data_IF_245646972990
#
_entry.id   IF_245646972990
#
_cell.length_a   1.000
_cell.length_b   1.000
_cell.length_c   1.000
_cell.angle_alpha   90.00
_cell.angle_beta   90.00
_cell.angle_gamma   90.00
#
_symmetry.space_group_name_H-M   'P 1'
#
loop_
_entity.id
_entity.type
_entity.pdbx_description
1 polymer ?
#
# COMPACT_ATOMS: atom_id res chain seq x y z
N UNK A 1 -41.55 6.41 3.14
CA UNK A 1 -40.97 5.10 3.65
C UNK A 1 -39.47 5.04 1.95
N UNK A 2 -37.96 6.14 1.88
CA UNK A 2 -37.39 4.96 3.23
C UNK A 2 -36.19 4.81 2.81
N UNK A 3 -34.96 5.47 2.41
CA UNK A 3 -33.95 4.92 2.54
C UNK A 3 -32.71 5.26 1.24
N UNK A 4 -32.16 6.27 1.81
CA UNK A 4 -30.80 7.08 1.16
C UNK A 4 -29.87 5.90 1.24
N UNK A 5 -28.75 5.75 0.29
CA UNK A 5 -27.56 5.20 0.73
C UNK A 5 -26.63 5.98 -0.39
N UNK A 6 -25.83 6.54 0.41
CA UNK A 6 -24.92 7.53 -0.27
C UNK A 6 -23.41 6.47 -1.04
N UNK A 7 -23.48 6.62 -2.44
CA UNK A 7 -22.40 6.49 -3.41
C UNK A 7 -21.05 7.00 -2.92
N UNK A 8 -20.32 5.88 -2.54
CA UNK A 8 -18.77 6.19 -2.14
C UNK A 8 -17.86 6.93 -3.57
N UNK A 9 -17.56 8.09 -3.94
CA UNK A 9 -17.02 8.71 -4.52
C UNK A 9 -15.62 8.10 -5.68
N UNK A 10 -15.51 6.61 -5.14
CA UNK A 10 -14.52 5.54 -5.67
C UNK A 10 -15.31 4.48 -6.30
N UNK A 11 -14.95 4.39 -7.43
CA UNK A 11 -15.71 3.03 -7.67
C UNK A 11 -15.03 1.63 -7.20
N UNK A 12 -15.11 0.91 -7.08
CA UNK A 12 -14.80 -0.37 -6.17
C UNK A 12 -13.63 -0.97 -6.97
N UNK A 13 -12.71 -1.03 -5.80
CA UNK A 13 -10.92 -0.92 -6.87
C UNK A 13 -11.68 -2.36 -7.82
N UNK A 14 -12.06 -3.21 -7.46
CA UNK A 14 -12.84 -4.82 -7.97
C UNK A 14 -13.60 -4.51 -8.74
N UNK A 15 -13.67 -4.56 -9.87
CA UNK A 15 -15.04 -5.09 -10.90
C UNK A 15 -14.58 -4.68 -12.76
N UNK A 16 -15.62 -5.18 -13.30
CA UNK A 16 -15.37 -4.96 -14.55
C UNK A 16 -15.14 -3.75 -14.83
N UNK A 17 -13.74 -3.15 -15.63
CA UNK A 17 -13.50 -1.73 -15.86
C UNK A 17 -12.36 -1.51 -14.74
N UNK A 18 -12.33 -2.05 -13.54
CA UNK A 18 -11.85 -1.36 -12.24
C UNK A 18 -9.93 -1.44 -12.57
N UNK A 19 -9.06 -0.63 -11.51
CA UNK A 19 -7.99 -0.94 -12.11
C UNK A 19 -7.30 -2.03 -11.69
N UNK A 20 -8.11 -3.19 -10.82
CA UNK A 20 -7.84 -4.69 -9.84
C UNK A 20 -8.44 -6.04 -10.22
N UNK A 21 -9.48 -4.81 -11.29
CA UNK A 21 -10.56 -6.00 -12.14
C UNK A 21 -9.68 -6.96 -13.60
N UNK A 22 -10.43 -7.73 -14.04
CA UNK A 22 -10.17 -8.92 -15.00
C UNK A 22 -9.55 -8.31 -16.48
N UNK A 23 -9.69 -6.73 -16.62
CA UNK A 23 -9.37 -5.86 -17.44
C UNK A 23 -8.54 -5.13 -17.25
N UNK A 24 -8.52 -4.40 -16.07
CA UNK A 24 -7.40 -3.45 -15.50
C UNK A 24 -5.68 -3.92 -15.26
N UNK A 25 -5.21 -2.90 -15.40
CA UNK A 25 -3.83 -2.76 -15.23
C UNK A 25 -2.82 -3.48 -14.43
N UNK A 26 -3.87 -3.98 -13.20
CA UNK A 26 -3.33 -4.31 -12.02
C UNK A 26 -4.38 -5.88 -11.86
N UNK A 27 -5.05 -6.05 -12.94
CA UNK A 27 -5.98 -7.26 -13.18
C UNK A 27 -4.66 -8.76 -13.20
N UNK A 28 -5.76 -9.81 -12.89
CA UNK A 28 -4.89 -11.48 -13.59
C UNK A 28 -4.17 -11.25 -14.89
N UNK A 29 -4.70 -10.06 -16.20
CA UNK A 29 -4.65 -10.28 -17.24
C UNK A 29 -3.52 -8.57 -17.64
N UNK A 30 -3.38 -8.09 -16.73
CA UNK A 30 -3.05 -6.80 -16.87
C UNK A 30 -1.31 -6.82 -16.91
N UNK A 31 -0.58 -5.50 -17.03
CA UNK A 31 0.54 -5.30 -17.33
C UNK A 31 1.18 -5.78 -15.86
N UNK A 32 1.00 -4.75 -14.51
CA UNK A 32 1.38 -5.01 -13.44
C UNK A 32 0.51 -5.98 -12.69
N UNK A 33 0.11 -7.11 -13.02
CA UNK A 33 -0.65 -8.01 -12.50
C UNK A 33 0.20 -9.21 -12.23
N UNK A 34 -0.33 -10.20 -11.61
CA UNK A 34 -0.27 -11.67 -11.52
C UNK A 34 0.69 -12.57 -12.87
N UNK A 35 0.18 -11.96 -13.83
CA UNK A 35 0.61 -12.92 -15.59
C UNK A 35 1.44 -11.60 -16.37
N UNK A 36 1.55 -10.33 -15.55
CA UNK A 36 2.04 -9.07 -16.83
C UNK A 36 3.57 -9.05 -16.74
N UNK A 37 4.05 -8.64 -17.89
CA UNK A 37 5.73 -8.26 -18.30
C UNK A 37 6.01 -7.65 -17.15
N UNK A 38 5.54 -6.39 -16.07
CA UNK A 38 5.92 -5.73 -15.04
C UNK A 38 5.54 -6.61 -13.46
N UNK A 39 4.66 -7.33 -13.67
CA UNK A 39 4.18 -8.12 -12.29
C UNK A 39 4.87 -9.38 -12.15
N UNK A 40 5.68 -9.57 -13.58
CA UNK A 40 7.27 -11.01 -12.84
C UNK A 40 6.79 -11.77 -12.83
N UNK A 41 7.17 -12.84 -13.90
CA UNK A 41 7.14 -14.29 -14.11
C UNK A 41 8.43 -14.52 -14.06
N UNK A 42 8.72 -15.39 -12.21
CA UNK A 42 9.99 -15.97 -12.11
C UNK A 42 9.91 -15.85 -10.43
N UNK A 43 9.41 -16.80 -9.84
CA UNK A 43 10.20 -17.40 -8.33
C UNK A 43 9.06 -16.32 -7.32
N UNK A 44 8.34 -17.08 -6.39
CA UNK A 44 8.16 -17.34 -5.23
C UNK A 44 8.22 -15.85 -4.43
N UNK A 45 7.41 -14.85 -4.86
CA UNK A 45 7.28 -13.20 -4.35
C UNK A 45 6.68 -13.54 -3.36
N UNK A 46 7.34 -13.47 -2.02
CA UNK A 46 6.25 -13.70 -0.48
C UNK A 46 5.07 -12.37 -0.73
N UNK A 47 3.81 -12.66 -0.82
CA UNK A 47 2.81 -12.31 -0.48
C UNK A 47 2.94 -11.89 0.55
N UNK A 48 3.48 -10.93 1.36
CA UNK A 48 3.47 -10.23 2.84
C UNK A 48 2.32 -10.55 3.04
N UNK A 49 2.39 -10.53 4.56
CA UNK A 49 1.23 -10.86 5.22
C UNK A 49 0.42 -9.45 5.99
N UNK A 50 -1.10 -8.95 5.83
CA UNK A 50 -0.99 -8.07 5.93
C UNK A 50 -0.42 -7.02 7.33
N UNK A 51 0.30 -7.74 8.17
CA UNK A 51 0.43 -7.41 9.18
C UNK A 51 1.99 -7.04 8.89
N UNK A 52 2.62 -7.73 7.97
CA UNK A 52 4.22 -7.48 7.75
C UNK A 52 3.97 -5.94 7.04
N UNK A 53 3.11 -5.71 5.85
CA UNK A 53 2.85 -4.52 5.31
C UNK A 53 2.60 -3.34 6.07
N UNK A 54 1.74 -3.52 6.90
CA UNK A 54 1.60 -2.44 7.58
C UNK A 54 2.64 -2.11 8.55
N UNK A 55 3.48 -2.57 9.37
CA UNK A 55 5.07 -2.48 10.17
C UNK A 55 5.76 -2.26 9.05
N UNK A 56 5.94 -2.25 7.82
CA UNK A 56 7.28 -1.76 6.75
C UNK A 56 6.35 -0.25 6.89
N UNK A 57 5.28 0.08 5.96
CA UNK A 57 5.14 1.38 6.22
C UNK A 57 5.36 2.20 7.61
N UNK A 58 4.87 1.74 8.57
CA UNK A 58 5.46 2.75 10.05
C UNK A 58 7.07 2.62 9.98
N UNK A 59 7.43 1.72 9.81
CA UNK A 59 8.70 2.13 9.54
C UNK A 59 9.69 2.84 8.67
N UNK A 60 8.98 2.97 7.38
CA UNK A 60 9.67 3.74 6.56
C UNK A 60 9.26 5.27 7.19
N UNK A 61 7.74 5.40 7.21
CA UNK A 61 7.56 6.77 7.55
C UNK A 61 8.09 7.54 8.53
N UNK A 62 8.57 6.78 9.60
CA UNK A 62 9.56 7.04 10.81
C UNK A 62 10.69 7.93 10.35
N UNK A 63 11.15 7.52 8.97
CA UNK A 63 12.45 7.66 8.44
C UNK A 63 11.97 8.92 7.40
N UNK A 64 11.01 9.40 6.11
CA UNK A 64 10.38 10.27 6.00
C UNK A 64 9.01 9.91 5.47
N UNK A 65 8.31 11.30 5.14
CA UNK A 65 6.89 11.00 4.83
C UNK A 65 7.73 10.82 2.87
N UNK A 66 6.76 9.72 2.29
CA UNK A 66 6.37 8.80 1.74
C UNK A 66 4.75 8.69 1.01
N UNK A 67 5.15 8.69 -0.09
CA UNK A 67 3.98 8.39 -0.96
C UNK A 67 3.98 6.60 -1.14
N UNK A 68 2.73 6.02 -1.67
CA UNK A 68 2.44 4.61 -1.13
C UNK A 68 3.58 3.81 -2.46
N UNK A 69 3.87 4.40 -3.77
CA UNK A 69 4.56 3.58 -4.68
C UNK A 69 6.03 3.93 -3.88
N UNK A 70 6.75 5.10 -3.45
CA UNK A 70 7.76 4.78 -2.68
C UNK A 70 8.17 3.87 -1.66
N UNK A 71 7.07 3.72 -1.10
CA UNK A 71 6.89 2.81 -0.01
C UNK A 71 7.19 1.58 -0.74
N UNK A 72 6.34 1.10 -1.44
CA UNK A 72 6.81 -0.04 -2.38
C UNK A 72 8.16 -0.22 -3.33
N UNK A 73 8.92 0.77 -3.25
CA UNK A 73 10.06 0.77 -4.08
C UNK A 73 10.96 0.73 -3.25
N UNK A 74 11.00 0.94 -2.27
CA UNK A 74 11.88 1.20 -0.70
C UNK A 74 11.98 0.01 0.08
N UNK A 75 10.65 -0.94 -0.11
CA UNK A 75 10.39 -2.65 0.76
C UNK A 75 11.20 -3.16 -0.61
N UNK A 76 11.24 -2.92 -1.47
CA UNK A 76 12.23 -3.53 -2.65
C UNK A 76 13.46 -3.65 -2.40
N UNK A 77 13.92 -2.39 -2.16
CA UNK A 77 15.30 -2.26 -2.34
C UNK A 77 15.59 -2.59 -1.24
N UNK A 78 15.13 -2.41 0.12
CA UNK A 78 15.68 -2.81 1.61
C UNK A 78 16.05 -4.50 1.74
N UNK A 79 15.18 -5.50 1.09
CA UNK A 79 14.89 -6.79 0.90
C UNK A 79 15.67 -7.37 -0.09
N UNK A 80 16.55 -6.50 -1.46
CA UNK A 80 17.25 -6.89 -2.17
C UNK A 80 16.36 -7.38 -3.25
N UNK A 81 15.11 -7.10 -3.46
CA UNK A 81 14.12 -7.45 -4.49
C UNK A 81 13.66 -8.79 -3.52
N UNK A 82 14.23 -9.30 -2.98
CA UNK A 82 12.95 -10.56 -2.39
C UNK A 82 11.77 -10.28 -1.91
N UNK A 83 11.13 -9.05 -1.37
CA UNK A 83 9.97 -8.89 -0.91
C UNK A 83 9.54 -7.45 -1.72
N UNK A 84 8.23 -7.53 -2.64
CA UNK A 84 8.05 -6.32 -3.12
C UNK A 84 6.28 -6.59 -2.69
N UNK A 85 5.78 -5.59 -1.69
CA UNK A 85 4.04 -5.72 -2.03
C UNK A 85 3.68 -5.31 -2.87
N UNK A 86 2.55 -5.79 -3.37
CA UNK A 86 1.59 -5.41 -4.70
C UNK A 86 0.74 -3.57 -4.02
N UNK A 87 0.54 -2.90 -5.25
CA UNK A 87 -0.37 -1.44 -4.76
C UNK A 87 -1.97 -2.41 -3.79
N UNK A 88 -2.16 -3.05 -4.01
CA UNK A 88 -3.59 -4.02 -4.25
C UNK A 88 -3.11 -4.57 -2.05
N UNK A 89 -2.14 -4.21 -1.75
CA UNK A 89 -1.44 -4.57 -0.44
C UNK A 89 -1.61 -3.05 0.38
N UNK A 90 -0.74 -2.12 -0.41
CA UNK A 90 -0.12 -0.89 0.58
C UNK A 90 -1.45 0.21 0.55
N UNK A 91 -2.29 0.45 -0.30
CA UNK A 91 -3.66 1.55 -0.36
C UNK A 91 -4.36 0.88 0.39
N UNK A 92 -4.96 -0.34 0.75
CA UNK A 92 -5.96 -0.87 1.58
C UNK A 92 -5.23 -0.87 3.47
N UNK A 93 -3.93 -0.79 3.19
CA UNK A 93 -2.93 -0.73 4.61
C UNK A 93 -2.51 1.08 5.03
N UNK A 94 -2.60 2.00 4.22
CA UNK A 94 -2.36 3.08 4.12
C UNK A 94 -3.59 3.74 4.81
N UNK A 95 -5.12 3.27 4.26
CA UNK A 95 -6.11 3.73 4.62
C UNK A 95 -6.45 3.16 6.30
N UNK A 96 -6.49 2.04 6.26
CA UNK A 96 -6.24 1.99 7.64
C UNK A 96 -5.74 2.17 8.92
N UNK A 97 -4.42 2.40 8.64
CA UNK A 97 -3.84 3.33 9.36
C UNK A 97 -3.83 4.75 9.31
N UNK A 98 -4.20 5.57 8.48
CA UNK A 98 -5.49 6.61 8.31
C UNK A 98 -6.88 6.36 9.66
N UNK A 99 -7.64 5.66 9.41
CA UNK A 99 -9.00 5.60 9.92
C UNK A 99 -8.19 5.59 11.47
N UNK A 100 -6.86 4.86 11.80
CA UNK A 100 -6.62 4.39 13.42
C UNK A 100 -5.92 5.55 13.68
N UNK A 101 -5.48 6.37 12.45
CA UNK A 101 -4.46 7.77 13.15
C UNK A 101 -3.49 7.91 13.56
N UNK A 102 -2.74 7.08 13.10
CA UNK A 102 -1.18 6.46 12.92
C UNK A 102 -0.43 6.69 11.88
N UNK A 103 -1.26 7.64 10.91
CA UNK A 103 -0.86 8.31 9.75
C UNK A 103 -1.76 9.44 9.38
N UNK A 104 -1.20 10.56 8.58
CA UNK A 104 -2.06 11.26 7.83
C UNK A 104 -1.47 11.90 6.49
N UNK A 105 -2.45 12.28 5.82
CA UNK A 105 -1.77 13.05 4.71
C UNK A 105 -0.94 14.18 4.89
N UNK A 106 0.15 14.20 3.73
CA UNK A 106 0.68 14.58 3.65
C UNK A 106 1.29 15.94 2.22
N UNK A 107 1.07 17.18 2.16
CA UNK A 107 1.57 17.99 0.38
C UNK A 107 2.78 17.73 0.71
N UNK A 108 3.69 16.94 0.03
CA UNK A 108 5.06 16.97 0.19
C UNK A 108 5.29 17.31 -1.58
N UNK A 109 5.56 18.47 -1.87
CA UNK A 109 5.53 19.84 -2.90
C UNK A 109 4.37 19.42 -4.36
N UNK A 110 3.40 19.02 -3.86
CA UNK A 110 2.12 19.29 -4.54
C UNK A 110 1.79 17.64 -4.66
N UNK A 111 2.56 16.88 -4.29
CA UNK A 111 2.68 15.02 -4.30
C UNK A 111 1.93 14.98 -3.08
N UNK A 112 0.59 13.95 -3.01
CA UNK A 112 0.18 13.07 -1.93
C UNK A 112 1.47 12.73 -1.45
N UNK A 113 1.78 12.41 -0.25
CA UNK A 113 2.58 11.72 0.45
C UNK A 113 1.55 11.11 1.51
N UNK A 114 2.27 10.91 2.93
CA UNK A 114 1.65 10.16 4.18
C UNK A 114 3.16 10.79 5.20
N UNK A 115 2.75 10.98 6.60
CA UNK A 115 3.77 10.85 7.39
C UNK A 115 3.06 10.67 8.39
N UNK A 116 3.43 10.17 9.43
CA UNK A 116 3.64 9.57 10.56
C UNK A 116 3.00 10.41 11.90
N UNK A 117 1.88 10.11 12.76
CA UNK A 117 1.13 11.03 13.68
C UNK A 117 2.19 10.66 14.93
N UNK A 118 1.99 11.90 16.18
CA UNK A 118 2.43 11.06 17.37
C UNK A 118 2.40 9.99 17.88
N UNK A 119 0.89 9.57 17.66
CA UNK A 119 0.12 7.77 17.69
C UNK A 119 1.14 6.96 17.24
N UNK A 120 1.74 7.60 15.69
CA UNK A 120 2.43 6.62 14.75
C UNK A 120 3.86 6.30 14.33
N UNK A 121 4.56 7.42 15.37
CA UNK A 121 5.91 7.06 15.70
C UNK A 121 6.18 6.06 17.34
N UNK A 122 5.14 6.53 18.18
CA UNK A 122 4.92 5.82 19.19
C UNK A 122 5.26 4.11 18.76
N UNK A 123 4.31 4.07 17.54
CA UNK A 123 3.70 2.74 17.33
C UNK A 123 5.13 2.26 16.20
N UNK A 124 5.82 3.14 15.50
CA UNK A 124 7.19 3.13 14.33
C UNK A 124 7.84 2.69 15.28
N UNK A 125 8.22 3.52 16.31
CA UNK A 125 9.59 3.09 17.73
C UNK A 125 9.39 1.03 18.11
N UNK A 126 8.11 0.82 17.96
CA UNK A 126 7.85 -0.06 18.84
C UNK A 126 8.69 -1.67 17.90
N UNK A 127 8.44 -1.21 16.78
CA UNK A 127 8.90 -2.17 15.63
C UNK A 127 10.76 -2.51 15.50
N UNK A 128 10.68 -3.72 16.50
CA UNK A 128 11.96 -4.36 16.21
C UNK A 128 12.07 -5.84 16.15
N UNK A 129 12.76 -6.28 15.27
CA UNK A 129 13.58 -5.85 13.98
C UNK A 129 12.24 -5.39 12.60
N UNK A 130 13.39 -4.60 12.25
CA UNK A 130 12.11 -4.22 11.45
C UNK A 130 11.74 -5.18 9.77
N UNK A 131 10.79 -5.00 9.82
CA UNK A 131 10.37 -6.19 8.49
C UNK A 131 11.00 -6.91 6.94
N UNK A 132 11.99 -6.46 6.78
CA UNK A 132 12.87 -6.66 6.08
C UNK A 132 14.58 -7.18 5.72
#
# INVERSE_FOLDING_TARGET
>A
MGHGRGGAPFGAPFGPGAPFGPGGPFGPGGPFGAGGPFGGPGGRRGRARRGDVRAAILALLAEEPMNGYQMIQAMAERTGGGWKPSPGAIYPALSQLEDEGLIEPFDNNGAKAHRLTEAGQAAASAIDPKPW
#
